data_IF_071692760736
#
_entry.id   IF_071692760736
#
_cell.length_a   1.000
_cell.length_b   1.000
_cell.length_c   1.000
_cell.angle_alpha   90.00
_cell.angle_beta   90.00
_cell.angle_gamma   90.00
#
_symmetry.space_group_name_H-M   'P 1'
#
loop_
_entity.id
_entity.type
_entity.pdbx_description
1 polymer ?
#
# COMPACT_ATOMS: atom_id res chain seq x y z
N UNK A 1 6.47 -13.38 69.74
CA UNK A 1 5.18 -13.96 69.96
C UNK A 1 5.14 -14.59 68.25
N UNK A 2 5.48 -16.30 68.60
CA UNK A 2 5.75 -17.45 67.37
C UNK A 2 4.48 -18.05 67.27
N UNK A 3 4.05 -18.18 66.56
CA UNK A 3 3.31 -19.77 66.20
C UNK A 3 2.98 -19.81 64.79
N UNK A 4 3.25 -20.37 63.27
CA UNK A 4 3.60 -21.56 63.24
C UNK A 4 2.52 -22.38 62.96
N UNK A 5 2.70 -22.73 61.42
CA UNK A 5 2.18 -24.15 60.46
C UNK A 5 0.87 -23.45 59.96
N UNK A 6 0.56 -24.56 59.24
CA UNK A 6 0.86 -25.68 58.01
C UNK A 6 0.07 -25.04 56.80
N UNK A 7 1.02 -25.06 55.46
CA UNK A 7 0.95 -26.54 54.77
C UNK A 7 0.34 -26.83 54.30
N UNK A 8 -0.18 -27.02 52.69
CA UNK A 8 0.00 -28.19 51.67
C UNK A 8 -1.44 -28.82 51.20
N UNK A 9 -2.55 -29.20 50.47
CA UNK A 9 -2.11 -29.61 49.09
C UNK A 9 -3.23 -29.29 47.80
N UNK A 10 -2.56 -28.58 47.01
CA UNK A 10 -2.83 -29.45 45.43
C UNK A 10 -4.63 -29.08 44.63
N UNK A 11 -4.55 -28.83 43.51
CA UNK A 11 -4.93 -29.07 42.23
C UNK A 11 -4.00 -27.63 41.64
N UNK A 12 -3.13 -28.76 40.73
CA UNK A 12 -3.48 -29.57 39.79
C UNK A 12 -3.50 -29.27 38.44
N UNK A 13 -3.44 -28.23 38.16
CA UNK A 13 -3.44 -28.09 36.30
C UNK A 13 -2.08 -27.91 35.71
N UNK A 14 -1.88 -29.26 34.74
CA UNK A 14 -0.67 -30.07 34.32
C UNK A 14 0.04 -28.68 33.25
N UNK A 15 1.11 -28.82 33.51
CA UNK A 15 2.35 -28.23 32.71
C UNK A 15 1.71 -28.58 31.39
N UNK A 16 1.36 -27.44 30.34
CA UNK A 16 1.34 -28.09 29.08
C UNK A 16 3.00 -28.38 28.47
N UNK A 17 3.35 -29.24 28.25
CA UNK A 17 4.60 -29.89 27.88
C UNK A 17 4.07 -29.12 26.39
N UNK A 18 5.51 -28.00 26.28
CA UNK A 18 5.50 -27.66 24.75
C UNK A 18 6.43 -28.51 24.66
N UNK A 19 6.20 -29.84 23.71
CA UNK A 19 6.26 -30.32 22.94
C UNK A 19 7.26 -30.00 21.91
N UNK A 20 8.71 -29.75 22.60
CA UNK A 20 10.31 -28.97 21.33
C UNK A 20 9.99 -30.06 20.59
N UNK A 21 9.61 -30.85 19.23
CA UNK A 21 9.57 -31.33 18.32
C UNK A 21 11.10 -31.27 17.56
N UNK A 22 12.12 -31.54 18.15
CA UNK A 22 13.44 -31.58 17.58
C UNK A 22 13.44 -32.35 15.94
N UNK A 23 12.99 -31.31 14.98
CA UNK A 23 13.43 -31.58 13.76
C UNK A 23 14.74 -31.91 13.30
N UNK A 24 15.08 -32.92 13.84
CA UNK A 24 16.85 -33.29 13.64
C UNK A 24 16.51 -33.89 11.59
N UNK A 25 16.84 -32.80 10.66
CA UNK A 25 16.72 -33.88 9.27
C UNK A 25 18.20 -34.86 9.64
N UNK A 26 18.12 -35.20 8.76
CA UNK A 26 19.20 -37.00 8.75
C UNK A 26 20.02 -35.76 7.82
N UNK A 27 20.55 -35.47 7.52
CA UNK A 27 21.92 -35.31 6.60
C UNK A 27 22.30 -36.37 5.74
N UNK A 28 21.54 -36.96 5.17
CA UNK A 28 21.65 -38.14 4.51
C UNK A 28 22.67 -37.67 3.26
N UNK A 29 24.39 -37.72 3.43
CA UNK A 29 25.33 -37.67 2.42
C UNK A 29 25.00 -38.83 1.05
N UNK A 30 23.46 -38.68 0.83
CA UNK A 30 23.12 -39.01 -0.31
C UNK A 30 24.33 -38.62 -2.03
N UNK A 31 24.75 -39.41 -2.64
CA UNK A 31 25.15 -39.03 -3.51
C UNK A 31 24.30 -38.53 -4.61
N UNK A 32 24.58 -37.01 -5.00
CA UNK A 32 23.96 -36.29 -5.83
C UNK A 32 24.02 -37.19 -7.22
N UNK A 33 23.03 -37.66 -7.48
CA UNK A 33 22.21 -38.34 -8.55
C UNK A 33 21.61 -37.15 -9.00
N UNK A 34 22.36 -36.57 -10.52
CA UNK A 34 22.23 -35.74 -11.19
C UNK A 34 20.19 -35.58 -11.89
N UNK A 35 19.58 -35.65 -11.22
CA UNK A 35 18.23 -35.40 -12.10
C UNK A 35 17.69 -34.36 -12.46
N UNK A 36 17.90 -34.73 -13.94
CA UNK A 36 17.42 -34.33 -14.76
C UNK A 36 15.68 -32.97 -14.71
N UNK A 37 14.84 -33.38 -13.73
CA UNK A 37 13.89 -32.97 -13.42
C UNK A 37 13.98 -32.29 -12.02
N UNK A 38 15.09 -31.88 -11.55
CA UNK A 38 15.25 -31.44 -10.17
C UNK A 38 15.45 -29.77 -10.64
N UNK A 39 14.73 -29.18 -9.56
CA UNK A 39 14.58 -27.78 -9.60
C UNK A 39 15.54 -26.98 -9.85
N UNK A 40 15.59 -26.04 -10.93
CA UNK A 40 16.93 -25.13 -11.35
C UNK A 40 16.96 -23.55 -10.79
N UNK A 41 18.00 -22.91 -9.65
CA UNK A 41 17.91 -21.67 -9.42
C UNK A 41 17.69 -20.95 -10.64
N UNK A 42 17.07 -20.35 -10.92
CA UNK A 42 16.20 -19.30 -11.99
C UNK A 42 15.54 -18.23 -11.66
N UNK A 43 15.64 -17.21 -12.36
CA UNK A 43 14.71 -16.00 -11.58
C UNK A 43 13.67 -16.52 -12.50
N UNK A 44 12.05 -15.69 -11.64
CA UNK A 44 10.84 -15.86 -12.39
C UNK A 44 10.59 -15.76 -13.46
N UNK A 45 10.21 -16.80 -14.46
CA UNK A 45 10.06 -16.11 -16.04
C UNK A 45 8.84 -15.46 -15.80
N UNK A 46 7.74 -16.01 -15.28
CA UNK A 46 5.97 -15.59 -15.30
C UNK A 46 5.87 -14.44 -14.28
N UNK A 47 7.09 -13.51 -13.94
CA UNK A 47 7.43 -12.03 -13.10
C UNK A 47 6.81 -11.20 -13.65
N UNK A 48 4.99 -10.74 -13.59
CA UNK A 48 4.75 -9.36 -14.35
C UNK A 48 5.56 -8.26 -14.22
N UNK A 49 5.73 -7.61 -15.34
CA UNK A 49 6.26 -5.94 -15.22
C UNK A 49 5.55 -5.45 -13.64
N UNK A 50 6.30 -4.27 -13.31
CA UNK A 50 5.84 -3.62 -12.31
C UNK A 50 4.75 -2.22 -13.33
N UNK A 51 3.62 -1.95 -12.23
CA UNK A 51 2.62 -1.18 -12.96
C UNK A 51 3.08 -0.29 -12.45
N UNK A 52 3.57 1.26 -13.34
CA UNK A 52 3.66 2.28 -12.96
C UNK A 52 2.39 3.50 -13.26
N UNK A 53 2.55 4.58 -12.37
CA UNK A 53 1.47 5.56 -12.39
C UNK A 53 1.36 6.52 -13.50
N UNK A 54 0.60 7.28 -13.43
CA UNK A 54 0.13 7.54 -15.23
C UNK A 54 1.41 9.08 -14.93
N UNK A 55 1.64 9.56 -14.25
CA UNK A 55 2.90 10.72 -13.68
C UNK A 55 4.13 10.10 -14.04
N UNK A 56 4.52 8.95 -13.57
CA UNK A 56 5.52 8.67 -13.92
C UNK A 56 5.93 8.08 -15.56
N UNK A 57 4.69 7.13 -15.43
CA UNK A 57 4.71 7.09 -17.40
C UNK A 57 5.01 7.86 -18.19
N UNK A 58 4.36 9.27 -18.21
CA UNK A 58 4.38 10.20 -18.95
C UNK A 58 5.69 11.13 -18.39
N UNK A 59 6.54 10.68 -17.14
CA UNK A 59 7.43 11.89 -16.84
C UNK A 59 7.39 13.25 -16.37
N UNK A 60 5.92 13.26 -15.71
CA UNK A 60 5.22 14.76 -15.52
C UNK A 60 5.64 15.00 -13.93
N UNK A 61 5.85 16.55 -14.23
CA UNK A 61 6.74 16.87 -12.82
C UNK A 61 5.30 17.60 -12.41
N UNK A 62 4.59 17.89 -11.25
CA UNK A 62 3.07 18.67 -10.96
C UNK A 62 3.59 19.96 -10.71
N UNK A 63 3.16 20.98 -11.04
CA UNK A 63 3.47 22.38 -10.48
C UNK A 63 2.06 23.43 -10.49
N UNK A 64 2.54 23.71 -9.09
CA UNK A 64 0.92 24.77 -8.76
C UNK A 64 0.76 25.92 -9.93
N UNK A 65 1.41 26.35 -10.66
CA UNK A 65 1.44 27.03 -11.89
C UNK A 65 0.22 26.04 -12.71
N UNK A 66 0.61 25.28 -13.40
CA UNK A 66 -0.29 24.35 -14.11
C UNK A 66 -2.12 23.79 -13.47
N UNK A 67 -2.80 24.63 -13.46
CA UNK A 67 -3.92 24.79 -12.96
C UNK A 67 -4.93 23.62 -13.15
N UNK A 68 -4.28 23.28 -15.46
CA UNK A 68 -5.33 22.22 -15.56
C UNK A 68 -4.95 21.31 -15.16
N UNK A 69 -3.84 20.93 -15.19
CA UNK A 69 -3.96 19.30 -14.70
C UNK A 69 -3.70 19.18 -13.20
N UNK A 70 -3.58 19.89 -12.49
CA UNK A 70 -4.60 20.10 -10.97
C UNK A 70 -5.56 19.96 -10.52
N UNK A 71 -6.62 20.57 -11.51
CA UNK A 71 -8.12 20.35 -11.42
C UNK A 71 -8.53 19.01 -11.86
N UNK A 72 -7.48 18.26 -12.36
CA UNK A 72 -8.22 16.65 -12.82
C UNK A 72 -7.75 15.83 -11.55
N UNK A 73 -7.28 16.07 -10.74
CA UNK A 73 -7.27 15.43 -9.35
C UNK A 73 -8.02 16.48 -8.22
N UNK A 74 -8.88 17.10 -8.60
CA UNK A 74 -10.00 17.58 -7.67
C UNK A 74 -11.28 17.01 -7.50
N UNK A 75 -12.09 16.60 -7.28
CA UNK A 75 -13.76 16.74 -7.22
C UNK A 75 -14.54 17.77 -7.94
N UNK A 76 -15.31 17.52 -8.75
CA UNK A 76 -15.66 19.08 -9.57
C UNK A 76 -17.13 19.15 -8.76
N UNK A 77 -17.66 18.87 -8.15
CA UNK A 77 -18.72 19.37 -7.25
C UNK A 77 -18.45 20.10 -5.65
N UNK A 78 -17.20 19.23 -5.14
CA UNK A 78 -16.99 19.27 -3.99
C UNK A 78 -15.23 19.90 -3.38
N UNK A 79 -14.52 20.12 -4.63
CA UNK A 79 -13.30 21.18 -4.33
C UNK A 79 -12.62 19.53 -3.33
N UNK A 80 -12.91 18.70 -2.85
CA UNK A 80 -12.11 18.07 -2.60
C UNK A 80 -10.86 17.09 -3.41
N UNK A 81 -9.81 16.85 -2.99
CA UNK A 81 -8.77 16.23 -3.17
C UNK A 81 -8.94 14.41 -3.36
N UNK A 82 -8.96 14.04 -4.76
CA UNK A 82 -9.06 12.93 -4.60
C UNK A 82 -7.62 11.79 -3.71
N UNK A 83 -7.93 11.05 -3.26
CA UNK A 83 -6.98 10.19 -2.73
C UNK A 83 -6.60 9.11 -3.62
N UNK A 84 -5.40 8.30 -2.93
CA UNK A 84 -4.66 7.32 -3.71
C UNK A 84 -5.25 5.86 -4.43
N UNK A 85 -6.76 5.63 -3.65
CA UNK A 85 -7.03 4.71 -3.94
C UNK A 85 -8.10 4.80 -4.98
N UNK A 86 -8.23 6.23 -5.31
CA UNK A 86 -8.93 6.56 -6.70
C UNK A 86 -7.93 6.67 -7.95
N UNK A 87 -6.98 7.98 -7.54
CA UNK A 87 -6.40 8.29 -8.77
C UNK A 87 -5.29 7.25 -8.89
N UNK A 88 -4.62 6.18 -8.44
CA UNK A 88 -3.74 5.02 -8.59
C UNK A 88 -2.11 5.48 -8.37
N UNK A 89 -2.22 6.71 -7.88
CA UNK A 89 -0.50 7.35 -7.98
C UNK A 89 -0.09 6.65 -7.40
N UNK A 90 1.42 6.81 -7.21
CA UNK A 90 2.63 6.41 -6.75
C UNK A 90 2.68 7.21 -5.14
N UNK A 91 2.69 7.05 -4.14
CA UNK A 91 3.19 7.62 -2.81
C UNK A 91 3.67 9.14 -3.12
N UNK A 92 4.51 8.98 -3.47
CA UNK A 92 5.65 10.18 -3.97
C UNK A 92 4.51 11.18 -5.02
N UNK A 93 4.48 10.91 -5.62
CA UNK A 93 3.57 11.94 -6.82
C UNK A 93 2.46 12.14 -6.47
N UNK A 94 1.47 11.61 -5.74
CA UNK A 94 0.29 11.90 -4.69
C UNK A 94 0.54 12.79 -3.59
N UNK A 95 2.24 12.88 -3.11
CA UNK A 95 1.91 13.84 -1.87
C UNK A 95 2.55 15.20 -2.59
N UNK A 96 3.23 14.89 -3.74
CA UNK A 96 3.61 15.45 -4.41
C UNK A 96 2.15 17.18 -5.00
N UNK A 97 1.47 16.31 -5.83
CA UNK A 97 0.24 16.64 -6.56
C UNK A 97 -0.49 17.26 -4.95
N UNK A 98 -0.62 16.79 -3.58
CA UNK A 98 -1.62 17.25 -2.75
C UNK A 98 -0.52 18.80 -2.12
N UNK A 99 0.36 18.61 -2.40
CA UNK A 99 1.36 20.15 -1.97
C UNK A 99 1.39 21.10 -3.05
N UNK A 100 1.35 20.51 -4.23
CA UNK A 100 0.61 21.73 -5.39
C UNK A 100 -0.30 22.08 -5.65
N UNK A 101 -1.57 21.21 -5.48
CA UNK A 101 -2.56 21.96 -5.36
C UNK A 101 -3.06 22.94 -3.90
N UNK A 102 -2.66 22.21 -2.90
CA UNK A 102 -2.69 23.34 -1.70
C UNK A 102 -1.86 24.89 -2.06
N UNK A 103 -0.89 24.68 -2.68
CA UNK A 103 0.08 25.53 -3.02
C UNK A 103 -0.73 26.65 -3.96
N UNK A 104 -1.34 25.83 -5.52
CA UNK A 104 -2.17 26.55 -6.15
C UNK A 104 -3.40 27.02 -5.07
N UNK A 105 -4.20 26.85 -4.33
CA UNK A 105 -4.99 27.09 -3.46
C UNK A 105 -4.84 28.27 -2.96
N UNK A 106 -3.61 28.44 -1.62
CA UNK A 106 -2.90 29.27 -1.38
C UNK A 106 -3.10 30.46 -1.92
N UNK A 107 -1.96 30.77 -3.14
CA UNK A 107 -1.67 31.38 -4.07
C UNK A 107 -2.80 31.83 -4.76
N UNK A 108 -4.13 31.85 -4.82
CA UNK A 108 -5.81 32.02 -5.46
C UNK A 108 -5.71 31.56 -6.52
N UNK A 109 -4.62 30.64 -7.24
CA UNK A 109 -4.87 29.94 -8.65
C UNK A 109 -5.68 29.03 -9.07
N UNK A 110 -5.94 28.55 -8.07
CA UNK A 110 -7.52 27.55 -7.79
C UNK A 110 -7.96 27.02 -6.83
N UNK A 111 -9.61 27.05 -7.17
CA UNK A 111 -10.47 27.26 -5.93
C UNK A 111 -10.63 26.09 -5.06
N UNK A 112 -10.97 26.33 -3.77
CA UNK A 112 -11.28 25.08 -3.04
C UNK A 112 -12.33 24.11 -3.05
N UNK A 113 -13.84 25.02 -3.10
CA UNK A 113 -15.01 24.47 -3.34
C UNK A 113 -15.49 23.86 -4.06
N UNK A 114 -15.06 24.02 -5.29
CA UNK A 114 -15.36 23.77 -6.84
C UNK A 114 -14.00 23.45 -7.47
N UNK A 115 -14.57 22.86 -8.76
CA UNK A 115 -13.85 22.86 -9.84
C UNK A 115 -14.10 23.81 -10.85
N UNK A 116 -13.43 24.83 -11.56
CA UNK A 116 -13.52 25.78 -12.51
C UNK A 116 -14.09 25.13 -13.84
N UNK A 117 -15.57 25.47 -14.16
CA UNK A 117 -16.12 25.42 -15.22
C UNK A 117 -15.26 25.43 -16.45
N UNK A 118 -14.46 26.01 -16.84
CA UNK A 118 -13.55 26.05 -17.54
C UNK A 118 -13.03 24.73 -17.95
N UNK A 119 -12.30 23.68 -16.87
CA UNK A 119 -11.89 22.79 -17.44
C UNK A 119 -12.73 21.33 -16.39
N UNK A 120 -14.37 21.54 -16.69
CA UNK A 120 -15.22 20.33 -16.39
C UNK A 120 -15.13 19.37 -17.57
N UNK A 121 -14.61 20.05 -18.98
CA UNK A 121 -14.36 19.12 -19.75
C UNK A 121 -13.25 18.32 -20.54
N UNK A 122 -12.38 18.68 -19.40
CA UNK A 122 -10.85 18.05 -19.50
C UNK A 122 -11.08 16.40 -19.77
N UNK A 123 -10.72 15.49 -20.12
CA UNK A 123 -10.43 13.99 -20.30
C UNK A 123 -10.23 13.65 -19.29
N UNK A 124 -11.12 12.60 -18.74
CA UNK A 124 -11.13 12.38 -17.00
C UNK A 124 -9.66 11.15 -17.11
N UNK A 125 -8.93 11.37 -16.42
CA UNK A 125 -7.40 10.57 -15.95
C UNK A 125 -7.89 9.15 -14.74
N UNK A 126 -9.06 9.07 -14.12
CA UNK A 126 -9.65 8.34 -13.37
C UNK A 126 -11.29 8.25 -13.23
N UNK A 127 -11.71 7.08 -12.53
CA UNK A 127 -13.01 7.11 -12.40
C UNK A 127 -13.47 7.35 -11.31
N UNK A 128 -13.88 8.68 -10.35
CA UNK A 128 -14.14 8.15 -9.18
C UNK A 128 -15.52 7.44 -8.22
N UNK A 129 -16.11 7.00 -9.41
CA UNK A 129 -17.42 5.95 -9.12
C UNK A 129 -16.87 4.45 -8.75
N UNK A 130 -15.33 4.49 -9.76
CA UNK A 130 -14.82 2.56 -9.76
C UNK A 130 -13.17 3.13 -8.86
N UNK A 131 -13.32 3.25 -7.24
CA UNK A 131 -11.87 3.19 -7.02
C UNK A 131 -11.03 1.58 -7.19
N UNK A 132 -9.98 1.73 -7.23
CA UNK A 132 -9.03 0.61 -7.24
C UNK A 132 -8.92 -0.32 -6.35
N UNK A 133 -9.62 0.36 -4.92
CA UNK A 133 -9.73 -0.19 -3.67
C UNK A 133 -10.91 0.47 -3.17
N UNK A 134 -11.75 -0.70 -2.91
CA UNK A 134 -13.15 -0.25 -2.07
C UNK A 134 -12.64 0.67 -0.51
N UNK A 135 -13.53 1.84 -0.45
CA UNK A 135 -13.26 2.37 0.82
C UNK A 135 -14.13 1.83 2.07
N UNK A 136 -14.43 1.69 2.72
CA UNK A 136 -15.02 1.26 4.00
C UNK A 136 -16.08 1.48 4.46
N UNK A 137 -16.25 2.51 3.78
CA UNK A 137 -17.65 3.62 3.93
C UNK A 137 -18.37 3.58 3.06
#
# INVERSE_FOLDING_TARGET
>A
MALLKSLILRNAFLITHRALVSTIRPSSNASVVEDDDAPVEMENPFKKERVQCILCKLNITPDYKNYRLLSQFQSPYTGRIYGRHVTGLCKSKQALVEAEIRKAQNCGYMPYYYKDKTFLKDPKLFDPENPIRSHRF
#
